data_IF_038493251164
#
_entry.id   IF_038493251164
#
_cell.length_a   1.000
_cell.length_b   1.000
_cell.length_c   1.000
_cell.angle_alpha   90.00
_cell.angle_beta   90.00
_cell.angle_gamma   90.00
#
_symmetry.space_group_name_H-M   'P 1'
#
loop_
_entity.id
_entity.type
_entity.pdbx_description
1 polymer ?
#
# COMPACT_ATOMS: atom_id res chain seq x y z
N UNK A 1 -9.71 0.23 -28.06
CA UNK A 1 -9.28 0.96 -26.50
C UNK A 1 -9.50 2.35 -26.55
N UNK A 2 -9.83 2.96 -25.29
CA UNK A 2 -9.34 4.21 -24.86
C UNK A 2 -7.93 3.85 -23.95
N UNK A 3 -7.14 4.75 -24.15
CA UNK A 3 -6.09 4.59 -23.06
C UNK A 3 -6.43 5.61 -22.12
N UNK A 4 -6.03 4.69 -20.74
CA UNK A 4 -6.55 5.26 -19.36
C UNK A 4 -5.11 6.03 -18.81
N UNK A 5 -5.05 7.04 -17.81
CA UNK A 5 -3.90 7.44 -17.41
C UNK A 5 -3.42 6.83 -16.17
N UNK A 6 -4.23 5.99 -15.65
CA UNK A 6 -3.76 5.24 -14.87
C UNK A 6 -4.29 3.24 -15.23
N UNK A 7 -2.91 3.34 -15.50
CA UNK A 7 -2.42 1.45 -16.08
C UNK A 7 -2.91 0.82 -14.82
N UNK A 8 -1.24 1.07 -13.83
CA UNK A 8 -1.04 0.36 -12.94
C UNK A 8 -1.29 1.52 -11.59
N UNK A 9 -1.77 1.31 -10.53
CA UNK A 9 -1.72 1.82 -8.71
C UNK A 9 -1.71 1.32 -7.87
N UNK A 10 -0.74 1.61 -7.37
CA UNK A 10 -0.17 1.23 -6.40
C UNK A 10 -1.03 1.78 -4.92
N UNK A 11 -1.47 1.10 -4.17
CA UNK A 11 -1.86 1.67 -3.09
C UNK A 11 -1.00 0.72 -1.54
N UNK A 12 -1.21 1.73 -0.63
CA UNK A 12 0.01 0.99 0.50
C UNK A 12 -1.56 0.24 1.60
N UNK A 13 -0.69 -0.28 2.28
CA UNK A 13 -1.70 -1.21 3.65
C UNK A 13 -0.86 -1.83 4.72
N UNK A 14 -1.29 -0.97 5.27
CA UNK A 14 -0.48 -1.70 6.99
C UNK A 14 -1.63 -2.29 7.66
N UNK A 15 -2.73 -2.65 7.64
CA UNK A 15 -3.88 -2.80 8.47
C UNK A 15 -4.62 -2.44 9.08
N UNK A 16 -4.67 -0.80 8.85
CA UNK A 16 -5.19 -0.05 9.97
C UNK A 16 -6.51 0.42 9.05
N UNK A 17 -7.57 0.57 9.59
CA UNK A 17 -9.36 1.30 9.24
C UNK A 17 -8.53 2.26 7.68
N UNK A 18 -7.74 3.44 8.85
CA UNK A 18 -7.50 4.36 7.28
C UNK A 18 -6.68 3.84 6.11
N UNK A 19 -6.22 2.94 6.06
CA UNK A 19 -5.13 1.90 5.07
C UNK A 19 -6.49 0.67 4.05
N UNK A 20 -7.46 0.59 4.85
CA UNK A 20 -8.27 0.03 4.33
C UNK A 20 -9.38 0.34 3.22
N UNK A 21 -9.67 1.93 4.37
CA UNK A 21 -10.37 2.82 3.38
C UNK A 21 -9.88 3.28 2.03
N UNK A 22 -7.89 3.46 1.97
CA UNK A 22 -7.47 3.82 0.59
C UNK A 22 -7.41 2.55 0.07
N UNK A 23 -7.26 2.06 0.33
CA UNK A 23 -7.62 0.13 -0.78
C UNK A 23 -9.26 0.09 -1.52
N UNK A 24 -9.66 0.53 -0.77
CA UNK A 24 -11.30 0.62 -1.20
C UNK A 24 -11.58 2.07 -2.10
N UNK A 25 -10.87 2.87 -1.73
CA UNK A 25 -10.83 4.20 -3.15
C UNK A 25 -10.06 3.96 -3.85
N UNK A 26 -8.75 3.17 -4.00
CA UNK A 26 -7.88 3.00 -4.86
C UNK A 26 -8.66 1.56 -6.11
N UNK A 27 -9.83 0.54 -5.16
CA UNK A 27 -10.23 -0.34 -6.08
C UNK A 27 -11.17 0.08 -7.08
N UNK A 28 -11.88 1.34 -6.10
CA UNK A 28 -12.66 1.81 -7.05
C UNK A 28 -12.44 2.71 -8.24
N UNK A 29 -11.56 3.22 -8.10
CA UNK A 29 -10.29 3.75 -9.21
C UNK A 29 -10.48 2.90 -10.20
N UNK A 30 -9.37 1.97 -9.80
CA UNK A 30 -9.06 0.63 -10.66
C UNK A 30 -10.65 0.53 -11.48
N UNK A 31 -11.50 0.20 -10.83
CA UNK A 31 -12.63 -0.03 -11.46
C UNK A 31 -12.99 0.88 -12.69
N UNK A 32 -13.30 1.99 -12.73
CA UNK A 32 -13.66 2.75 -12.88
C UNK A 32 -12.73 3.51 -14.22
N UNK A 33 -11.18 3.17 -14.28
CA UNK A 33 -10.09 3.25 -14.64
C UNK A 33 -9.33 1.55 -16.08
N UNK A 34 -10.06 0.43 -15.37
CA UNK A 34 -9.89 -0.37 -15.94
C UNK A 34 -8.31 -1.05 -15.68
N UNK A 35 -7.20 -0.54 -14.00
CA UNK A 35 -6.26 -0.53 -14.37
C UNK A 35 -6.19 -1.58 -13.03
N UNK A 36 -4.75 -2.28 -13.23
CA UNK A 36 -4.48 -2.95 -12.39
C UNK A 36 -4.00 -2.40 -11.13
N UNK A 37 -4.29 -3.20 -9.82
CA UNK A 37 -4.47 -2.31 -8.92
C UNK A 37 -3.57 -3.64 -8.20
N UNK A 38 -1.97 -2.52 -7.49
CA UNK A 38 -0.90 -3.17 -6.74
C UNK A 38 -0.71 -2.73 -5.45
N UNK A 39 -1.51 -3.54 -4.37
CA UNK A 39 -1.59 -3.54 -2.74
C UNK A 39 -0.21 -3.75 -2.41
N UNK A 40 0.28 -2.80 -1.72
CA UNK A 40 1.93 -3.43 -1.64
C UNK A 40 1.91 -2.79 0.47
N UNK A 41 2.99 -3.46 1.06
CA UNK A 41 2.74 -3.66 2.27
C UNK A 41 4.59 -3.41 2.61
N UNK A 42 5.27 -2.58 3.55
CA UNK A 42 6.60 -2.99 3.83
C UNK A 42 6.06 -3.49 5.54
N UNK A 43 7.86 -3.97 5.81
CA UNK A 43 7.55 -4.64 7.00
C UNK A 43 8.77 -4.97 7.56
N UNK A 44 9.28 -5.08 8.45
CA UNK A 44 10.81 -5.01 9.02
C UNK A 44 11.15 -6.15 9.13
N UNK A 45 12.02 -6.95 8.98
CA UNK A 45 13.03 -8.14 9.36
C UNK A 45 13.38 -8.59 10.72
N UNK A 46 13.07 -7.49 11.50
CA UNK A 46 13.85 -8.04 12.53
C UNK A 46 12.97 -6.93 13.66
N UNK A 47 13.10 -7.02 14.92
CA UNK A 47 12.55 -6.20 16.25
C UNK A 47 13.04 -4.75 16.27
N UNK A 48 15.03 -5.35 16.05
CA UNK A 48 15.61 -3.54 16.04
C UNK A 48 15.47 -2.96 15.15
N UNK A 49 15.25 -3.38 13.78
CA UNK A 49 15.12 -2.38 12.23
C UNK A 49 13.86 -1.87 12.92
N UNK A 50 12.56 -2.47 13.41
CA UNK A 50 11.52 -1.72 13.67
C UNK A 50 11.60 -1.05 14.93
N UNK A 51 12.18 -0.91 15.68
CA UNK A 51 12.30 -0.20 17.12
C UNK A 51 13.19 1.33 16.38
N UNK A 52 13.90 0.76 15.67
CA UNK A 52 15.09 2.14 14.80
C UNK A 52 13.97 3.18 13.97
N UNK A 53 12.79 2.86 13.64
CA UNK A 53 12.36 3.51 12.53
C UNK A 53 10.32 4.07 12.94
N UNK A 54 10.15 3.31 14.47
CA UNK A 54 8.84 3.53 14.66
C UNK A 54 8.27 4.63 14.90
N UNK A 55 7.04 4.76 14.54
CA UNK A 55 6.57 5.99 15.03
C UNK A 55 5.41 6.06 15.66
N UNK A 56 5.01 6.64 16.79
CA UNK A 56 3.52 5.79 17.64
C UNK A 56 2.36 5.91 16.72
N UNK A 57 2.39 6.38 15.54
CA UNK A 57 0.73 6.64 15.30
C UNK A 57 1.27 5.23 13.81
N UNK A 58 1.82 4.25 13.70
CA UNK A 58 2.25 3.72 12.78
C UNK A 58 2.16 2.13 13.18
N UNK A 59 1.38 1.67 12.24
CA UNK A 59 0.97 0.04 12.41
C UNK A 59 2.54 -0.64 11.79
N UNK A 60 2.87 -1.25 12.83
CA UNK A 60 4.20 -2.28 12.89
C UNK A 60 4.01 -3.06 12.02
N UNK A 61 4.27 -3.80 11.02
CA UNK A 61 4.66 -5.13 11.00
C UNK A 61 5.78 -5.92 10.76
N UNK A 62 5.79 -6.87 11.19
CA UNK A 62 7.29 -7.78 11.89
C UNK A 62 7.25 -9.61 10.68
N UNK A 63 8.11 -9.32 9.75
CA UNK A 63 8.12 -10.63 9.18
C UNK A 63 7.21 -10.45 7.91
N UNK A 64 7.80 -11.54 7.06
CA UNK A 64 6.97 -11.43 6.09
C UNK A 64 5.51 -12.57 5.66
N UNK A 65 5.27 -13.09 6.73
CA UNK A 65 4.24 -13.72 6.87
C UNK A 65 2.89 -12.99 7.55
N UNK A 66 3.51 -11.82 8.47
CA UNK A 66 2.49 -10.99 8.80
C UNK A 66 2.17 -9.86 7.61
N UNK A 67 2.86 -9.48 6.78
CA UNK A 67 3.05 -9.05 5.73
C UNK A 67 2.30 -9.62 4.77
N UNK A 68 2.26 -10.73 4.39
CA UNK A 68 1.18 -11.59 3.70
C UNK A 68 0.30 -11.76 3.82
N UNK A 69 -0.17 -11.97 5.14
CA UNK A 69 -1.42 -11.87 5.77
C UNK A 69 -2.18 -10.36 5.55
N UNK A 70 -1.70 -9.74 5.43
CA UNK A 70 -2.73 -8.20 5.48
C UNK A 70 -2.78 -8.53 4.27
N UNK A 71 -1.95 -8.44 3.26
CA UNK A 71 -2.08 -7.85 1.78
C UNK A 71 -3.24 -8.91 1.30
N UNK A 72 -3.38 -10.52 1.68
CA UNK A 72 -4.67 -10.90 1.60
C UNK A 72 -5.99 -10.57 2.10
N UNK A 73 -6.02 -10.04 3.59
CA UNK A 73 -6.77 -9.43 3.54
C UNK A 73 -7.47 -8.06 2.80
N UNK A 74 -6.25 -7.07 2.04
CA UNK A 74 -6.17 -6.28 1.98
C UNK A 74 -6.98 -6.39 0.08
N UNK A 75 -6.47 -7.84 -0.22
CA UNK A 75 -6.90 -8.10 -1.28
C UNK A 75 -8.27 -8.33 -1.71
N UNK A 76 -8.53 -8.78 -0.87
CA UNK A 76 -10.01 -9.76 -0.79
C UNK A 76 -11.32 -8.32 -0.63
N UNK A 77 -10.37 -7.61 -0.01
CA UNK A 77 -11.19 -6.01 0.16
C UNK A 77 -11.72 -5.34 -1.10
N UNK A 78 -10.15 -4.88 -1.81
CA UNK A 78 -10.34 -4.89 -3.06
C UNK A 78 -11.39 -5.44 -4.08
N UNK A 79 -11.23 -6.83 -3.75
CA UNK A 79 -11.92 -7.33 -5.14
C UNK A 79 -13.21 -7.26 -4.99
N UNK A 80 -13.60 -7.13 -3.37
CA UNK A 80 -15.35 -6.82 -3.15
C UNK A 80 -15.88 -5.37 -3.31
N UNK A 81 -14.81 -4.83 -3.33
CA UNK A 81 -15.14 -2.99 -4.26
C UNK A 81 -14.88 -3.14 -5.70
N UNK A 82 -14.35 -4.00 -6.18
CA UNK A 82 -14.88 -3.99 -7.83
C UNK A 82 -13.65 -3.84 -8.61
N UNK A 83 -12.04 -4.03 -8.24
CA UNK A 83 -11.30 -3.95 -8.40
C UNK A 83 -10.60 -5.29 -9.89
N UNK A 84 -10.81 -4.47 -10.66
CA UNK A 84 -10.77 -5.90 -11.86
C UNK A 84 -9.63 -6.82 -11.89
N UNK A 85 -8.08 -6.40 -11.28
CA UNK A 85 -7.06 -6.65 -11.40
C UNK A 85 -6.53 -6.52 -9.82
N UNK A 86 -6.22 -7.37 -9.28
CA UNK A 86 -5.20 -7.10 -7.84
C UNK A 86 -4.27 -7.95 -7.88
N UNK A 87 -3.09 -7.44 -7.75
CA UNK A 87 -1.68 -7.89 -7.05
C UNK A 87 -1.31 -7.70 -5.91
N UNK A 88 -0.42 -7.99 -5.37
CA UNK A 88 -0.41 -7.50 -4.02
C UNK A 88 1.82 -7.89 -3.85
N UNK A 89 2.18 -7.00 -3.13
CA UNK A 89 3.47 -6.71 -3.23
C UNK A 89 3.75 -6.18 -1.35
N UNK A 90 5.01 -7.10 -0.85
CA UNK A 90 5.98 -6.83 0.54
C UNK A 90 7.06 -6.63 0.06
N UNK A 91 7.55 -5.40 0.53
CA UNK A 91 8.97 -5.06 0.80
C UNK A 91 9.53 -4.77 1.80
N UNK A 92 10.53 -5.21 2.42
CA UNK A 92 11.32 -4.87 3.98
C UNK A 92 11.55 -3.57 3.83
N UNK A 93 11.88 -2.85 5.06
CA UNK A 93 12.13 -1.69 4.94
C UNK A 93 10.98 -0.71 5.70
N UNK A 94 11.51 0.80 5.58
CA UNK A 94 10.23 1.79 6.16
C UNK A 94 8.86 1.83 4.91
N UNK A 95 8.27 2.14 5.54
CA UNK A 95 7.22 2.23 4.74
C UNK A 95 7.28 3.45 3.21
N UNK A 96 7.89 4.55 3.35
CA UNK A 96 8.56 4.89 2.31
C UNK A 96 9.25 4.21 1.13
N UNK A 97 10.32 3.63 1.86
CA UNK A 97 11.53 2.86 1.10
C UNK A 97 10.27 1.57 0.06
N UNK A 98 9.06 1.03 0.74
CA UNK A 98 9.00 -0.17 0.09
C UNK A 98 7.69 0.40 -0.78
N UNK A 99 7.31 1.24 -0.26
CA UNK A 99 5.95 1.65 -1.51
C UNK A 99 6.80 2.30 -2.72
N UNK A 100 8.04 3.41 -2.62
CA UNK A 100 8.28 3.74 -3.66
C UNK A 100 9.60 2.18 -4.31
N UNK A 101 9.68 1.23 -4.04
CA UNK A 101 10.15 0.41 -4.65
C UNK A 101 9.34 -0.31 -5.64
N UNK A 102 8.30 -0.62 -4.73
CA UNK A 102 6.32 -1.23 -5.60
C UNK A 102 6.08 -0.13 -6.63
N UNK A 103 6.34 0.64 -6.76
CA UNK A 103 5.90 2.12 -7.77
C UNK A 103 6.84 1.65 -8.44
N UNK A 104 8.27 1.81 -8.51
CA UNK A 104 9.31 1.59 -9.08
C UNK A 104 9.25 0.40 -9.89
N UNK A 105 9.25 -0.81 -9.54
CA UNK A 105 9.23 -2.06 -9.47
C UNK A 105 7.50 -2.54 -11.07
N UNK A 106 6.60 -1.66 -10.47
CA UNK A 106 5.41 -1.50 -11.19
C UNK A 106 5.37 -0.95 -12.51
N UNK A 107 6.11 0.40 -12.47
CA UNK A 107 6.16 1.24 -13.51
C UNK A 107 4.85 2.16 -13.27
N UNK A 108 4.10 2.22 -12.09
CA UNK A 108 2.87 2.74 -11.53
C UNK A 108 2.77 4.34 -11.66
N UNK A 109 1.21 4.24 -12.06
CA UNK A 109 1.19 6.25 -12.62
C UNK A 109 0.29 6.36 -11.10
N UNK A 110 -0.15 5.80 -10.39
CA UNK A 110 -0.58 6.70 -9.01
C UNK A 110 -0.22 5.65 -7.88
N UNK A 111 0.08 6.38 -6.96
CA UNK A 111 0.40 5.96 -5.27
C UNK A 111 -0.77 6.43 -4.39
N UNK A 112 -1.72 5.92 -3.62
CA UNK A 112 -2.58 6.16 -2.65
C UNK A 112 -2.33 5.67 -1.69
N UNK A 113 -2.35 6.49 -0.59
CA UNK A 113 -2.47 6.18 0.79
C UNK A 113 -3.46 6.63 1.92
N UNK A 114 -3.23 5.92 3.06
CA UNK A 114 -4.35 6.35 4.13
C UNK A 114 -3.57 7.72 4.36
N UNK A 115 -4.85 8.03 5.23
CA UNK A 115 -4.30 9.24 6.24
C UNK A 115 -3.07 8.97 7.54
N UNK A 116 -2.81 8.05 7.69
CA UNK A 116 -1.69 7.45 8.42
C UNK A 116 -0.54 7.13 7.94
N UNK A 117 -0.81 6.42 6.20
CA UNK A 117 0.42 6.66 5.42
C UNK A 117 0.90 7.88 4.98
N UNK A 118 -0.19 8.82 4.52
CA UNK A 118 0.64 10.41 4.69
C UNK A 118 1.81 10.54 5.85
N UNK A 119 1.09 10.38 7.01
CA UNK A 119 1.46 11.11 8.47
C UNK A 119 3.48 10.60 7.86
N UNK A 120 3.01 8.75 7.97
CA UNK A 120 4.73 7.95 8.24
C UNK A 120 5.25 8.73 6.91
N UNK A 121 4.67 9.01 5.97
CA UNK A 121 5.73 9.73 4.67
C UNK A 121 6.07 10.27 4.47
N UNK A 122 5.67 11.87 4.96
CA UNK A 122 6.01 12.66 4.97
C UNK A 122 5.91 13.42 6.05
N UNK A 123 6.10 12.98 7.30
CA UNK A 123 6.08 12.93 8.78
C UNK A 123 5.83 14.68 9.35
N UNK A 124 6.77 15.62 9.05
CA UNK A 124 6.87 16.84 9.22
C UNK A 124 6.95 17.88 8.34
N UNK A 125 7.26 16.92 6.95
CA UNK A 125 7.06 18.01 5.64
C UNK A 125 6.40 18.92 5.47
N UNK A 126 5.13 18.24 6.22
CA UNK A 126 3.75 19.17 5.93
C UNK A 126 3.47 19.96 7.14
N UNK A 127 4.08 20.04 8.24
CA UNK A 127 3.67 19.89 9.45
C UNK A 127 3.57 21.67 9.77
#
# INVERSE_FOLDING_TARGET
MADTPYKTIVVGSDGSKSSLLAVERAAKLAAAFGSTLVIGTAYYENEEDAAKTLRQDSVTILGDQKALENLQGAADHARAAGAPEVQTAARPGTPVQALMAIVNDNNADLLVVGNRGINSLTGRLLG
#
